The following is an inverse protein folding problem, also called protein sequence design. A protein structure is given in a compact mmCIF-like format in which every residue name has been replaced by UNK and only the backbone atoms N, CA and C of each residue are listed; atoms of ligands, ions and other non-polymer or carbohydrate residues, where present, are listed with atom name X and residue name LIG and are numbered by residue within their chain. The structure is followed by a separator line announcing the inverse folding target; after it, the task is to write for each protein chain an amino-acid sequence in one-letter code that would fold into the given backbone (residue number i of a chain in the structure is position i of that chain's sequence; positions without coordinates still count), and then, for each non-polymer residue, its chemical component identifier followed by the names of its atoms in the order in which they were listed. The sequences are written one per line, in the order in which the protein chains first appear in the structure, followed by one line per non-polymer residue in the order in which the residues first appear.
data_IF_899461696165
#
_entry.id   IF_899461696165
#
_cell.length_a   1.000
_cell.length_b   1.000
_cell.length_c   1.000
_cell.angle_alpha   90.00
_cell.angle_beta   90.00
_cell.angle_gamma   90.00
#
_symmetry.space_group_name_H-M   'P 1'
#
loop_
_entity.id
_entity.type
_entity.pdbx_description
1 polymer ?
#
# COMPACT_ATOMS: atom_id res chain seq x y z
N UNK A 1 -37.05 -15.64 -11.43
CA UNK A 1 -36.89 -16.07 -10.24
C UNK A 1 -35.38 -17.19 -9.98
N UNK A 2 -34.12 -16.22 -10.48
CA UNK A 2 -32.97 -16.52 -10.63
C UNK A 2 -32.62 -17.59 -9.17
N UNK A 3 -32.27 -18.69 -8.69
CA UNK A 3 -31.81 -19.49 -7.65
C UNK A 3 -30.55 -18.63 -7.59
N UNK A 4 -30.12 -18.00 -6.37
CA UNK A 4 -29.12 -17.75 -6.13
C UNK A 4 -28.44 -19.06 -4.85
N UNK A 5 -28.00 -20.15 -5.99
CA UNK A 5 -27.19 -21.06 -5.31
C UNK A 5 -25.71 -20.48 -4.61
N UNK A 6 -26.34 -20.86 -3.46
CA UNK A 6 -24.86 -20.22 -2.71
C UNK A 6 -23.52 -20.57 -2.99
N UNK A 7 -22.74 -19.47 -3.35
CA UNK A 7 -21.21 -20.04 -3.82
C UNK A 7 -20.85 -21.14 -2.75
N UNK A 8 -19.85 -22.21 -3.04
CA UNK A 8 -19.43 -23.36 -2.29
C UNK A 8 -18.30 -22.46 -1.69
N UNK A 9 -17.93 -22.43 -0.24
CA UNK A 9 -17.47 -21.85 0.86
C UNK A 9 -16.22 -23.16 0.24
N UNK A 10 -15.19 -21.78 0.30
CA UNK A 10 -13.93 -22.71 -0.09
C UNK A 10 -13.39 -23.01 1.09
N UNK A 11 -12.99 -24.34 1.59
CA UNK A 11 -12.50 -24.71 2.71
C UNK A 11 -11.56 -23.80 3.68
N UNK A 12 -11.29 -23.99 4.89
CA UNK A 12 -10.50 -22.66 5.47
C UNK A 12 -9.41 -23.04 5.46
N UNK A 13 -8.98 -24.41 5.10
CA UNK A 13 -7.58 -24.34 4.46
C UNK A 13 -7.21 -24.04 2.82
N UNK A 14 -8.13 -23.95 2.53
CA UNK A 14 -7.81 -23.19 1.20
C UNK A 14 -7.57 -21.88 1.25
N UNK A 15 -8.66 -20.73 2.25
CA UNK A 15 -8.41 -19.38 2.39
C UNK A 15 -6.46 -19.52 3.21
N UNK A 16 -6.42 -20.19 4.21
CA UNK A 16 -5.18 -20.07 4.78
C UNK A 16 -4.07 -19.98 3.43
N UNK A 17 -3.96 -20.90 2.88
CA UNK A 17 -3.14 -21.45 1.72
C UNK A 17 -3.25 -20.07 0.51
N UNK A 18 -3.88 -19.39 0.09
CA UNK A 18 -4.08 -18.55 -0.43
C UNK A 18 -3.48 -17.11 0.46
N UNK A 19 -3.55 -17.26 1.39
CA UNK A 19 -3.24 -15.99 2.46
C UNK A 19 -2.18 -16.40 2.84
N UNK A 20 -1.33 -17.33 2.69
CA UNK A 20 0.26 -17.86 2.89
C UNK A 20 0.60 -17.10 1.68
N UNK A 21 0.60 -18.12 0.34
CA UNK A 21 1.06 -17.69 -1.01
C UNK A 21 1.45 -16.48 -0.92
N UNK A 22 0.08 -15.46 -0.96
CA UNK A 22 -0.27 -13.82 -1.04
C UNK A 22 0.82 -13.20 -0.24
N UNK A 23 1.29 -14.12 1.27
CA UNK A 23 2.44 -12.83 2.16
C UNK A 23 3.52 -13.44 1.59
N UNK A 24 3.34 -14.40 1.07
CA UNK A 24 5.30 -14.98 0.73
C UNK A 24 5.84 -14.57 -0.37
N UNK A 25 4.72 -14.23 -1.55
CA UNK A 25 5.18 -14.37 -2.88
C UNK A 25 5.65 -12.92 -3.34
N UNK A 26 5.42 -11.56 -2.53
CA UNK A 26 6.64 -11.15 -2.69
C UNK A 26 8.12 -11.03 -2.48
N UNK A 27 8.24 -11.55 -1.54
CA UNK A 27 9.66 -12.20 -1.20
C UNK A 27 10.82 -12.43 -2.32
N UNK A 28 10.28 -13.58 -3.52
CA UNK A 28 11.17 -13.02 -4.25
C UNK A 28 11.58 -12.29 -5.28
N UNK A 29 10.28 -11.17 -5.21
CA UNK A 29 10.27 -10.61 -6.17
C UNK A 29 11.05 -9.03 -5.57
N UNK A 30 10.86 -9.08 -4.08
CA UNK A 30 12.27 -8.40 -3.20
C UNK A 30 14.04 -8.17 -3.23
N UNK A 31 13.78 -9.85 -3.62
CA UNK A 31 15.22 -10.14 -3.32
C UNK A 31 15.98 -10.33 -4.61
N UNK A 32 15.22 -10.20 -6.06
CA UNK A 32 15.86 -9.97 -6.83
C UNK A 32 15.84 -8.72 -7.59
N UNK A 33 14.92 -7.81 -6.97
CA UNK A 33 14.97 -6.19 -7.18
C UNK A 33 15.64 -5.28 -6.79
N UNK A 34 15.93 -5.59 -5.47
CA UNK A 34 17.46 -5.15 -4.77
C UNK A 34 18.50 -4.81 -5.46
N UNK A 35 19.22 -5.86 -5.58
CA UNK A 35 20.55 -6.39 -6.35
C UNK A 35 20.39 -5.38 -8.01
N UNK A 36 19.07 -5.17 -8.58
CA UNK A 36 19.44 -4.42 -9.65
C UNK A 36 18.85 -2.51 -9.32
N UNK A 37 18.21 -2.52 -7.81
CA UNK A 37 18.36 -1.12 -7.34
C UNK A 37 19.72 -0.38 -7.22
N UNK A 38 20.68 -1.23 -6.53
CA UNK A 38 21.46 -0.89 -6.20
C UNK A 38 22.43 -0.69 -7.20
N UNK A 39 22.63 -1.74 -8.37
CA UNK A 39 23.59 -1.46 -9.18
C UNK A 39 23.13 -0.25 -9.87
N UNK A 40 21.61 0.14 -10.71
CA UNK A 40 21.88 0.92 -11.40
C UNK A 40 21.38 2.43 -10.70
N UNK A 41 20.97 2.51 -9.25
CA UNK A 41 20.59 3.90 -8.55
C UNK A 41 22.12 4.20 -7.81
N UNK A 42 22.86 2.93 -7.01
CA UNK A 42 23.94 3.23 -6.17
C UNK A 42 23.08 2.92 -4.88
N UNK A 43 24.05 2.60 -3.84
CA UNK A 43 23.64 2.40 -2.51
C UNK A 43 23.12 3.58 -2.11
N UNK A 44 23.76 4.99 -2.02
CA UNK A 44 22.68 6.37 -1.38
C UNK A 44 21.67 6.21 -1.78
N UNK A 45 21.61 6.27 -3.37
CA UNK A 45 19.69 6.83 -3.68
C UNK A 45 18.88 5.81 -3.08
N UNK A 46 19.34 4.55 -3.17
CA UNK A 46 19.12 2.93 -2.70
C UNK A 46 18.40 3.18 -0.88
N UNK A 47 19.81 3.71 -0.27
CA UNK A 47 19.26 4.06 0.62
C UNK A 47 18.08 4.78 1.36
N UNK A 48 17.73 6.17 0.43
CA UNK A 48 17.03 7.37 1.04
C UNK A 48 15.88 6.40 0.22
N UNK A 49 15.83 5.37 -0.83
CA UNK A 49 14.28 4.89 -1.30
C UNK A 49 13.94 3.92 -0.19
N UNK A 50 14.85 3.31 0.41
CA UNK A 50 14.33 2.68 1.21
C UNK A 50 13.77 3.18 2.59
N UNK A 51 14.29 4.55 2.94
CA UNK A 51 14.10 4.89 4.14
C UNK A 51 12.48 5.89 3.66
N UNK A 52 12.15 6.23 2.86
CA UNK A 52 10.98 6.47 2.33
C UNK A 52 9.82 5.22 2.42
N UNK A 53 9.87 3.85 1.62
CA UNK A 53 9.83 2.97 2.31
C UNK A 53 8.95 2.44 3.05
N UNK A 54 9.93 2.74 4.41
CA UNK A 54 10.15 2.39 5.72
C UNK A 54 9.00 3.29 6.20
N UNK A 55 9.15 4.52 5.88
CA UNK A 55 8.16 5.64 6.66
C UNK A 55 6.66 5.73 5.84
N UNK A 56 6.58 5.25 4.81
CA UNK A 56 5.65 4.55 4.19
C UNK A 56 5.00 3.52 4.89
N UNK A 57 5.68 2.76 5.66
CA UNK A 57 5.13 1.41 5.77
C UNK A 57 4.69 1.54 7.49
N UNK A 58 5.58 2.93 7.84
CA UNK A 58 4.89 2.99 9.32
C UNK A 58 3.68 3.63 9.51
N UNK A 59 3.29 4.92 8.87
CA UNK A 59 2.38 5.80 8.61
C UNK A 59 0.86 4.84 7.96
N UNK A 60 1.35 3.59 7.56
CA UNK A 60 -0.02 2.60 6.79
C UNK A 60 -0.52 2.38 8.32
N UNK A 61 0.08 2.31 9.36
CA UNK A 61 -0.65 1.92 10.47
C UNK A 61 -1.19 3.07 11.15
N UNK A 62 -1.80 4.34 10.41
CA UNK A 62 -2.39 5.28 10.37
C UNK A 62 -4.00 4.36 9.64
N UNK A 63 -3.76 3.35 9.19
CA UNK A 63 -4.99 2.53 9.15
C UNK A 63 -5.96 2.61 10.23
N UNK A 64 -5.26 2.42 11.99
CA UNK A 64 -5.65 2.34 13.03
C UNK A 64 -6.51 0.77 13.08
N UNK A 65 -6.50 -0.29 12.02
CA UNK A 65 -7.11 -1.23 12.10
C UNK A 65 -9.14 -0.94 11.46
N UNK A 66 -8.81 0.14 10.68
CA UNK A 66 -10.33 0.58 9.82
C UNK A 66 -10.31 -0.58 8.94
N UNK A 67 -9.86 -1.36 8.39
CA UNK A 67 -9.63 -2.70 7.52
C UNK A 67 -10.75 -3.38 8.44
N UNK A 68 -10.34 -4.34 9.70
CA UNK A 68 -10.53 -5.51 9.84
C UNK A 68 -11.82 -4.83 10.71
N UNK A 69 -12.11 -3.52 11.43
CA UNK A 69 -13.23 -2.78 12.15
C UNK A 69 -14.02 -3.05 10.97
N UNK A 70 -14.29 -2.68 9.32
CA UNK A 70 -14.99 -2.48 8.36
C UNK A 70 -15.68 -3.95 8.00
N UNK A 71 -14.25 -4.77 7.45
CA UNK A 71 -14.95 -6.44 7.74
C UNK A 71 -15.75 -7.10 8.42
N UNK A 72 -15.42 -6.65 10.21
CA UNK A 72 -16.39 -7.03 11.01
C UNK A 72 -17.68 -6.08 10.86
N UNK A 73 -17.93 -5.14 10.48
CA UNK A 73 -18.87 -4.28 10.54
C UNK A 73 -19.95 -4.85 9.64
N UNK A 74 -19.64 -5.08 8.45
CA UNK A 74 -20.07 -5.38 7.13
C UNK A 74 -20.17 -7.08 7.08
N UNK A 75 -19.96 -7.89 7.96
CA UNK A 75 -19.87 -9.10 8.09
C UNK A 75 -20.97 -9.19 9.14
N UNK A 76 -21.55 -8.44 9.72
CA UNK A 76 -22.70 -8.23 10.81
C UNK A 76 -24.20 -8.06 10.72
N UNK A 77 -24.07 -7.38 9.13
CA UNK A 77 -25.28 -6.59 8.03
C UNK A 77 -25.95 -8.19 7.61
N UNK A 78 -27.03 -7.67 7.19
CA UNK A 78 -27.84 -8.60 6.50
C UNK A 78 -27.21 -8.34 5.10
N UNK A 79 -27.71 -9.17 3.64
CA UNK A 79 -27.24 -8.87 2.66
C UNK A 79 -27.61 -7.92 2.16
N UNK A 80 -29.33 -7.51 2.44
CA UNK A 80 -30.52 -6.85 1.96
C UNK A 80 -30.18 -5.70 2.41
N UNK A 81 -29.66 -5.57 3.73
CA UNK A 81 -29.56 -4.33 4.16
C UNK A 81 -28.12 -3.06 3.37
N UNK A 82 -28.66 -3.30 2.31
CA UNK A 82 -28.00 -2.26 1.11
C UNK A 82 -27.63 -1.07 1.82
N UNK A 83 -28.34 -0.18 2.48
CA UNK A 83 -28.79 0.81 2.90
C UNK A 83 -27.24 1.21 4.21
N UNK A 84 -27.24 0.73 5.03
CA UNK A 84 -26.63 0.11 6.11
C UNK A 84 -25.01 -0.08 5.99
N UNK A 85 -25.09 -1.20 4.42
CA UNK A 85 -23.55 -1.36 4.23
C UNK A 85 -23.13 -0.39 3.46
N UNK A 86 -23.73 0.59 2.56
CA UNK A 86 -23.29 1.87 2.28
C UNK A 86 -22.79 3.04 3.01
N UNK A 87 -23.39 2.80 4.36
CA UNK A 87 -22.96 4.24 5.07
C UNK A 87 -21.93 3.27 6.06
N UNK A 88 -21.60 2.44 6.02
CA UNK A 88 -20.31 1.40 6.56
C UNK A 88 -19.43 1.85 5.65
N UNK A 89 -19.22 1.48 4.35
CA UNK A 89 -18.39 1.90 3.04
C UNK A 89 -18.45 3.48 3.45
N UNK A 90 -18.74 4.42 3.35
CA UNK A 90 -18.87 5.84 3.19
C UNK A 90 -17.93 5.99 4.43
N UNK A 91 -18.45 5.96 5.60
CA UNK A 91 -17.99 6.07 6.86
C UNK A 91 -16.02 5.66 6.91
N UNK A 92 -15.86 4.67 6.65
CA UNK A 92 -14.82 3.70 6.50
C UNK A 92 -14.06 4.54 5.59
N UNK A 93 -14.52 4.60 4.59
CA UNK A 93 -13.25 5.66 3.24
C UNK A 93 -13.61 7.23 3.59
N UNK A 94 -14.54 7.45 4.26
CA UNK A 94 -14.01 9.41 4.74
C UNK A 94 -13.27 8.97 5.80
N UNK A 95 -12.73 8.23 6.70
CA UNK A 95 -11.98 8.36 7.94
C UNK A 95 -11.04 7.95 7.30
N UNK A 96 -10.52 7.15 6.46
CA UNK A 96 -9.39 6.38 5.76
C UNK A 96 -8.78 7.56 5.10
N UNK A 97 -9.70 8.87 4.24
CA UNK A 97 -9.36 9.92 3.72
C UNK A 97 -8.48 10.97 4.39
N UNK A 98 -9.39 11.00 5.69
CA UNK A 98 -9.15 11.87 6.50
C UNK A 98 -7.93 11.82 7.37
N UNK A 99 -7.18 10.38 7.73
CA UNK A 99 -6.26 9.84 7.73
C UNK A 99 -5.35 9.86 6.87
N UNK A 100 -5.38 9.71 5.75
CA UNK A 100 -4.41 9.67 4.44
C UNK A 100 -3.82 10.78 4.60
N UNK A 101 -4.71 12.20 4.32
CA UNK A 101 -3.65 13.58 4.44
C UNK A 101 -3.17 13.90 5.62
N UNK A 102 -3.93 13.75 6.91
CA UNK A 102 -3.21 13.74 8.30
C UNK A 102 -1.96 13.13 7.91
N UNK A 103 -1.80 11.94 7.10
CA UNK A 103 -0.50 10.85 7.54
C UNK A 103 0.61 11.81 5.79
N UNK A 104 -0.39 12.38 4.92
CA UNK A 104 0.51 12.98 3.82
C UNK A 104 1.07 14.11 4.27
N UNK A 105 0.51 14.82 5.35
CA UNK A 105 1.00 16.34 5.75
C UNK A 105 1.72 16.32 6.65
N UNK A 106 1.86 14.83 7.71
CA UNK A 106 3.03 14.29 8.54
C UNK A 106 4.44 13.82 7.76
N UNK A 107 4.26 13.24 6.95
CA UNK A 107 5.65 12.43 5.97
C UNK A 107 5.99 13.72 5.40
N UNK A 108 5.21 14.99 4.77
CA UNK A 108 6.04 15.79 4.16
C UNK A 108 6.61 16.91 4.78
N UNK A 109 6.47 16.86 5.82
CA UNK A 109 6.82 17.63 6.92
C UNK A 109 7.66 17.08 7.40
N UNK A 110 7.86 15.98 7.77
CA UNK A 110 8.92 15.26 8.65
C UNK A 110 10.15 15.06 7.66
N UNK A 111 10.05 14.55 6.50
CA UNK A 111 10.52 14.84 5.33
C UNK A 111 11.44 15.94 4.73
N UNK A 112 11.09 17.46 5.03
CA UNK A 112 11.18 18.42 5.21
C UNK A 112 12.52 19.02 6.08
N UNK A 113 11.63 18.15 7.53
CA UNK A 113 12.53 18.50 8.36
C UNK A 113 14.07 17.54 8.72
N UNK A 114 13.69 16.55 8.37
CA UNK A 114 15.02 15.62 7.91
C UNK A 114 15.79 16.05 6.95
N UNK A 115 15.38 16.56 5.56
CA UNK A 115 15.96 17.55 4.84
C UNK A 115 17.20 18.41 6.00
N UNK A 116 16.25 19.10 5.96
CA UNK A 116 17.35 20.81 6.83
C UNK A 116 17.93 20.49 8.29
N UNK A 117 17.42 18.98 8.39
CA UNK A 117 18.89 18.61 9.73
C UNK A 117 20.46 18.23 8.90
N UNK A 118 20.39 18.03 7.64
CA UNK A 118 21.29 17.94 7.14
C UNK A 118 22.10 16.35 7.49
N UNK A 119 21.67 16.07 7.81
CA UNK A 119 22.60 14.88 8.50
C UNK A 119 21.88 13.42 7.94
N UNK A 120 20.84 13.28 7.40
CA UNK A 120 20.26 12.12 7.04
C UNK A 120 20.16 11.48 5.38
N UNK A 121 20.61 12.95 4.77
CA UNK A 121 20.57 12.49 3.08
C UNK A 121 21.55 13.30 2.69
N UNK A 122 22.24 12.88 1.91
CA UNK A 122 23.77 12.91 1.28
C UNK A 122 23.37 14.40 0.73
N UNK A 123 24.34 15.37 0.87
CA UNK A 123 23.89 16.64 -0.33
C UNK A 123 23.57 16.68 -1.64
N UNK A 124 24.55 15.94 -2.10
CA UNK A 124 24.25 15.52 -3.54
C UNK A 124 22.77 15.18 -3.45
N UNK A 125 22.12 14.55 -2.33
CA UNK A 125 20.82 13.83 -3.08
C UNK A 125 19.72 15.03 -3.04
N UNK A 126 20.38 15.76 -1.89
CA UNK A 126 18.83 16.79 -1.42
C UNK A 126 18.22 17.44 -2.14
N UNK A 127 18.24 17.81 -3.75
CA UNK A 127 17.44 18.24 -4.57
C UNK A 127 16.41 17.26 -5.02
N UNK A 128 17.13 16.39 -5.60
CA UNK A 128 16.80 15.15 -5.79
C UNK A 128 15.01 14.53 -4.93
N UNK A 129 15.84 14.56 -3.42
CA UNK A 129 14.58 13.94 -2.32
C UNK A 129 13.52 15.25 -2.14
N UNK A 130 13.99 16.45 -2.64
CA UNK A 130 13.18 17.96 -2.26
C UNK A 130 11.60 17.79 -3.33
N UNK A 131 12.36 17.48 -4.79
CA UNK A 131 11.46 17.54 -5.57
C UNK A 131 10.78 15.88 -6.06
N UNK A 132 11.22 14.84 -5.44
CA UNK A 132 10.12 13.81 -4.75
C UNK A 132 9.22 13.74 -3.41
N UNK A 133 9.45 14.98 -2.41
CA UNK A 133 8.45 14.50 -1.92
C UNK A 133 7.54 14.87 -1.62
N UNK A 134 6.68 15.60 -2.81
CA UNK A 134 5.56 15.81 -3.12
C UNK A 134 4.87 14.42 -3.48
N UNK A 135 5.35 14.19 -4.09
CA UNK A 135 5.28 12.49 -4.87
C UNK A 135 4.77 11.63 -3.86
N UNK A 136 5.99 11.53 -3.08
CA UNK A 136 5.94 10.68 -1.38
C UNK A 136 4.61 10.85 -1.14
N UNK A 137 4.52 11.83 -0.53
CA UNK A 137 3.17 12.41 0.24
C UNK A 137 2.17 12.24 -0.33
N UNK A 138 2.12 12.00 -1.41
CA UNK A 138 0.38 11.50 -2.56
C UNK A 138 0.43 10.37 -2.46
N UNK A 139 1.41 9.53 -2.42
CA UNK A 139 1.47 8.05 -2.88
C UNK A 139 0.34 7.40 -1.30
N UNK A 140 0.59 8.19 -0.02
CA UNK A 140 0.39 7.68 0.68
C UNK A 140 -1.17 7.40 0.78
N UNK A 141 -2.04 8.67 0.56
CA UNK A 141 -3.34 8.20 0.37
C UNK A 141 -3.74 7.13 -0.45
N UNK A 142 -3.13 7.32 -1.20
CA UNK A 142 -3.52 6.21 -2.74
C UNK A 142 -3.17 4.47 -1.91
N UNK A 143 -1.99 4.48 -1.21
CA UNK A 143 -1.78 3.26 -0.47
C UNK A 143 -2.96 2.71 0.53
N UNK A 144 -3.53 3.97 1.12
CA UNK A 144 -4.45 3.82 2.16
C UNK A 144 -5.93 3.48 1.82
N UNK A 145 -6.21 3.91 0.45
CA UNK A 145 -6.95 3.96 -0.21
C UNK A 145 -7.16 2.29 -0.88
N UNK A 146 -6.14 2.10 -1.19
CA UNK A 146 -6.13 0.60 -2.07
C UNK A 146 -6.41 -0.05 -0.71
N UNK A 147 -5.55 -0.18 0.53
CA UNK A 147 -5.64 -1.00 1.48
C UNK A 147 -7.28 -1.31 1.84
N UNK A 148 -8.17 -0.27 1.79
CA UNK A 148 -9.30 0.15 2.30
C UNK A 148 -10.53 -0.94 1.43
N UNK A 149 -10.00 -1.05 -0.06
CA UNK A 149 -10.69 -1.39 -0.84
C UNK A 149 -10.69 -2.74 -1.08
N UNK A 150 -8.99 -3.36 -0.92
CA UNK A 150 -9.06 -4.66 -0.59
C UNK A 150 -9.78 -5.26 0.84
N UNK A 151 -9.41 -4.73 1.88
CA UNK A 151 -10.43 -4.89 2.93
C UNK A 151 -12.24 -5.28 2.14
N UNK A 152 -12.44 -4.48 1.76
CA UNK A 152 -14.00 -4.50 1.50
C UNK A 152 -14.33 -5.80 0.78
N UNK A 153 -13.16 -5.86 -0.27
CA UNK A 153 -13.18 -7.34 -1.31
C UNK A 153 -13.15 -8.89 0.09
N UNK A 154 -12.56 -8.76 1.07
CA UNK A 154 -12.29 -9.31 1.87
C UNK A 154 -13.27 -9.55 2.61
N UNK A 155 -13.52 -8.78 2.74
CA UNK A 155 -15.55 -8.83 3.65
C UNK A 155 -16.21 -9.16 2.80
N UNK A 156 -15.99 -9.89 1.26
CA UNK A 156 -17.02 -10.58 1.03
C UNK A 156 -16.57 -11.45 0.79
N UNK A 157 -15.56 -12.29 1.40
CA UNK A 157 -15.01 -13.87 1.68
C UNK A 157 -14.02 -13.81 0.12
N UNK A 158 -13.72 -13.00 -0.84
CA UNK A 158 -13.03 -13.08 -1.93
C UNK A 158 -11.76 -13.22 -1.92
N UNK A 159 -11.53 -13.78 -0.80
CA UNK A 159 -10.02 -13.84 -0.48
C UNK A 159 -8.76 -14.36 -1.59
N UNK A 160 -9.20 -14.85 -3.10
CA UNK A 160 -8.56 -15.01 -3.90
C UNK A 160 -7.94 -13.69 -5.09
N UNK A 161 -9.44 -12.31 -5.16
CA UNK A 161 -9.27 -11.48 -5.39
C UNK A 161 -8.56 -10.51 -4.69
N UNK A 162 -8.48 -10.56 -3.59
CA UNK A 162 -8.01 -9.36 -2.49
C UNK A 162 -6.41 -9.80 -2.59
N UNK A 163 -6.05 -11.19 -2.77
CA UNK A 163 -4.49 -11.81 -2.80
C UNK A 163 -4.17 -11.23 -4.33
N UNK A 164 -4.70 -11.58 -5.21
CA UNK A 164 -4.24 -11.21 -6.56
C UNK A 164 -3.96 -9.55 -6.91
N UNK A 165 -4.58 -8.69 -6.40
CA UNK A 165 -4.85 -7.30 -6.46
C UNK A 165 -3.63 -6.93 -5.61
N UNK A 166 -3.57 -7.39 -4.23
CA UNK A 166 -2.47 -7.04 -3.34
C UNK A 166 -0.95 -7.41 -3.72
N UNK A 167 -1.19 -9.05 -4.22
CA UNK A 167 0.38 -9.02 -4.87
C UNK A 167 0.76 -8.88 -6.05
N UNK A 168 -0.40 -8.29 -6.74
CA UNK A 168 -0.16 -7.54 -7.74
C UNK A 168 0.13 -5.83 -8.06
N UNK A 169 -0.61 -4.88 -7.07
CA UNK A 169 0.16 -4.05 -6.55
C UNK A 169 1.50 -4.36 -6.18
N UNK A 170 1.74 -4.94 -5.31
CA UNK A 170 3.29 -5.08 -4.71
C UNK A 170 4.09 -5.18 -5.40
N UNK A 171 4.11 -6.49 -7.03
CA UNK A 171 5.10 -6.12 -7.74
C UNK A 171 5.21 -5.24 -9.23
N UNK A 172 4.04 -4.41 -9.14
CA UNK A 172 3.70 -3.66 -9.82
C UNK A 172 4.69 -2.34 -9.02
N UNK A 173 4.26 -1.78 -7.65
CA UNK A 173 5.25 -1.04 -6.94
C UNK A 173 6.83 -0.99 -6.53
N UNK A 174 7.27 -2.53 -7.20
CA UNK A 174 8.56 -2.86 -7.47
C UNK A 174 9.17 -3.08 -8.57
N UNK A 175 8.53 -3.35 -9.62
CA UNK A 175 9.25 -3.67 -10.82
C UNK A 175 8.90 -2.26 -11.74
N UNK A 176 7.96 -0.92 -11.30
CA UNK A 176 7.89 0.06 -12.50
C UNK A 176 8.55 1.22 -11.86
N UNK A 177 9.44 1.09 -10.57
CA UNK A 177 10.53 1.80 -10.20
C UNK A 177 12.10 1.55 -10.81
N UNK A 178 12.09 0.12 -11.17
CA UNK A 178 13.06 -0.62 -11.26
C UNK A 178 13.16 -0.85 -12.80
N UNK A 179 12.27 -0.52 -13.16
CA UNK A 179 11.69 -0.45 -14.77
C UNK A 179 12.39 1.29 -15.33
N UNK A 180 11.64 2.02 -14.82
CA UNK A 180 11.92 3.48 -14.64
C UNK A 180 13.47 3.76 -14.34
N UNK A 181 14.08 3.28 -13.26
CA UNK A 181 15.54 3.08 -12.85
C UNK A 181 16.49 2.48 -13.87
N UNK A 182 15.97 1.36 -14.84
CA UNK A 182 17.01 0.84 -16.00
C UNK A 182 16.65 1.17 -16.91
N UNK A 183 15.79 2.31 -17.47
CA UNK A 183 15.19 2.65 -18.73
C UNK A 183 14.82 4.28 -19.15
N UNK A 184 14.77 4.71 -17.90
CA UNK A 184 14.26 6.17 -17.82
C UNK A 184 15.43 7.00 -17.44
N UNK A 185 15.65 7.00 -16.12
CA UNK A 185 16.18 8.10 -15.33
C UNK A 185 16.36 7.24 -14.00
N UNK A 186 18.25 7.62 -13.31
CA UNK A 186 18.51 6.57 -12.51
C UNK A 186 18.55 8.20 -11.23
N UNK A 187 17.17 9.12 -11.30
CA UNK A 187 16.96 9.84 -10.14
C UNK A 187 15.89 9.45 -9.23
N UNK A 188 15.88 10.00 -7.93
CA UNK A 188 14.48 9.70 -7.34
C UNK A 188 13.17 10.32 -7.65
N UNK A 189 13.18 10.85 -8.95
CA UNK A 189 12.02 12.30 -9.17
C UNK A 189 11.40 11.25 -9.67
N UNK A 190 11.80 10.58 -10.90
CA UNK A 190 11.60 9.88 -12.15
C UNK A 190 10.53 8.73 -12.10
#
# INVERSE_FOLDING_TARGET
MKSDEPKPRRGLHVNFAVNLIGAVAPIPIFILTVPVYIHHMGDARYGVLSLIWIMIGYLAFLDLGLAPATINAMARLKLDDRRERAQVLISAFSINILMALIGGIAIYSIGLLLLASGKNVPVELEGEVRAAMPWIATLLPLVLLSNATIGVIEARENFLLANVLQVGSTIFGQVAPVICAVFVSNELSA
#
